data_IF_283147429205
#
_entry.id   IF_283147429205
#
_cell.length_a   1.000
_cell.length_b   1.000
_cell.length_c   1.000
_cell.angle_alpha   90.00
_cell.angle_beta   90.00
_cell.angle_gamma   90.00
#
_symmetry.space_group_name_H-M   'P 1'
#
loop_
_entity.id
_entity.type
_entity.pdbx_description
1 polymer ?
#
# COMPACT_ATOMS: atom_id res chain seq x y z
N UNK A 1 4.90 1.05 17.52
CA UNK A 1 3.64 -0.29 16.81
C UNK A 1 4.76 -0.88 16.45
N UNK A 2 4.25 -2.71 16.45
CA UNK A 2 4.62 -3.46 15.82
C UNK A 2 3.85 -3.85 14.39
N UNK A 3 4.54 -4.02 13.35
CA UNK A 3 3.63 -5.50 12.52
C UNK A 3 4.44 -6.27 12.27
N UNK A 4 3.92 -7.26 11.38
CA UNK A 4 4.72 -8.44 10.63
C UNK A 4 4.26 -8.06 9.53
N UNK A 5 5.44 -8.69 8.33
CA UNK A 5 4.98 -8.85 7.54
C UNK A 5 4.72 -10.48 6.97
N UNK A 6 3.37 -10.50 5.86
CA UNK A 6 2.37 -11.45 5.70
C UNK A 6 2.98 -11.96 4.51
N UNK A 7 3.11 -11.09 3.08
CA UNK A 7 3.72 -11.64 2.02
C UNK A 7 4.18 -10.14 1.67
N UNK A 8 5.45 -10.98 0.63
CA UNK A 8 5.71 -10.01 -0.40
C UNK A 8 5.70 -10.16 -1.95
N UNK A 9 5.76 -9.69 -2.80
CA UNK A 9 5.60 -10.10 -3.99
C UNK A 9 5.76 -8.86 -5.16
N UNK A 10 5.37 -9.41 -6.51
CA UNK A 10 5.89 -8.73 -7.49
C UNK A 10 4.91 -9.03 -8.54
N UNK A 11 4.53 -7.54 -9.40
CA UNK A 11 3.22 -7.56 -10.20
C UNK A 11 3.63 -6.85 -11.18
N UNK A 12 3.66 -7.00 -12.53
CA UNK A 12 4.36 -6.30 -13.78
C UNK A 12 5.33 -5.01 -12.94
N UNK A 13 6.54 -5.87 -12.38
CA UNK A 13 7.75 -5.63 -12.09
C UNK A 13 7.55 -4.50 -10.75
N UNK A 14 6.73 -4.12 -10.24
CA UNK A 14 6.54 -3.50 -9.02
C UNK A 14 6.39 -4.42 -7.96
N UNK A 15 6.97 -3.91 -6.66
CA UNK A 15 7.06 -4.82 -5.49
C UNK A 15 6.22 -4.39 -4.18
N UNK A 16 4.99 -5.07 -4.00
CA UNK A 16 4.13 -4.93 -3.20
C UNK A 16 4.27 -6.11 -1.98
N UNK A 17 3.98 -5.32 -0.69
CA UNK A 17 3.85 -6.09 0.41
C UNK A 17 2.85 -5.89 1.83
N UNK A 18 2.18 -6.86 1.87
CA UNK A 18 1.20 -6.99 2.97
C UNK A 18 1.43 -7.25 4.55
N UNK A 19 1.29 -6.55 5.36
CA UNK A 19 1.50 -6.48 6.21
C UNK A 19 0.42 -6.85 7.63
N UNK A 20 0.35 -7.27 8.52
CA UNK A 20 -0.79 -7.30 9.87
C UNK A 20 -0.26 -6.55 10.92
N UNK A 21 -1.53 -5.82 11.29
CA UNK A 21 -1.32 -4.94 12.63
C UNK A 21 -2.04 -5.34 13.67
N UNK A 22 -1.84 -5.62 14.58
CA UNK A 22 -2.02 -6.39 16.08
C UNK A 22 -1.87 -5.58 17.22
N UNK A 23 -2.11 -5.01 17.82
CA UNK A 23 -1.81 -3.83 18.76
C UNK A 23 -3.39 -3.96 20.08
N UNK A 24 -3.79 -4.60 19.82
CA UNK A 24 -4.73 -4.65 20.61
C UNK A 24 -6.32 -3.99 20.38
N UNK A 25 -5.96 -2.76 19.64
CA UNK A 25 -6.54 -1.59 19.66
C UNK A 25 -7.31 -1.94 17.67
N UNK A 26 -6.14 -2.40 17.13
CA UNK A 26 -5.87 -2.61 15.66
C UNK A 26 -5.73 -4.18 14.84
N UNK A 27 -6.59 -4.38 14.38
CA UNK A 27 -6.50 -6.06 13.66
C UNK A 27 -6.66 -5.85 12.43
N UNK A 28 -5.52 -5.84 11.69
CA UNK A 28 -5.76 -5.85 10.00
C UNK A 28 -4.58 -6.12 9.55
N UNK A 29 -4.70 -5.76 8.29
CA UNK A 29 -4.04 -5.82 6.96
C UNK A 29 -3.95 -4.71 6.61
N UNK A 30 -2.33 -4.38 6.28
CA UNK A 30 -2.08 -3.03 5.69
C UNK A 30 -1.65 -3.32 4.01
N UNK A 31 -1.56 -2.82 2.94
CA UNK A 31 -1.32 -3.03 1.63
C UNK A 31 0.38 -1.63 1.42
N UNK A 32 0.51 -2.59 0.28
CA UNK A 32 2.23 -1.08 0.18
C UNK A 32 2.56 -1.48 -1.02
N UNK A 33 2.96 -0.06 -1.77
CA UNK A 33 2.77 -0.85 -3.38
C UNK A 33 4.28 0.14 -3.10
N UNK A 34 5.61 -0.35 -4.01
CA UNK A 34 6.66 0.72 -4.74
C UNK A 34 6.42 1.55 -5.75
N UNK A 35 7.04 2.61 -5.39
CA UNK A 35 6.76 3.38 -6.73
C UNK A 35 8.13 3.65 -7.16
N UNK A 36 8.07 3.52 -8.60
CA UNK A 36 8.93 3.61 -9.45
C UNK A 36 9.98 4.53 -9.29
N UNK A 37 11.36 5.08 -9.15
CA UNK A 37 12.08 5.86 -9.41
C UNK A 37 11.95 7.12 -10.05
N UNK A 38 11.56 6.47 -11.43
CA UNK A 38 11.11 7.71 -12.48
C UNK A 38 9.89 7.99 -12.61
N UNK A 39 8.78 7.77 -11.47
CA UNK A 39 7.51 8.22 -11.56
C UNK A 39 7.38 9.10 -11.10
N UNK A 40 6.11 9.96 -11.64
CA UNK A 40 5.93 11.00 -11.05
C UNK A 40 5.63 11.32 -9.30
N UNK A 41 5.15 10.74 -9.20
CA UNK A 41 4.48 10.06 -7.57
C UNK A 41 6.10 9.72 -6.69
N UNK A 42 7.18 9.31 -7.35
CA UNK A 42 8.33 9.17 -6.36
C UNK A 42 8.73 10.46 -5.51
N UNK A 43 8.59 10.01 -4.03
CA UNK A 43 9.19 10.67 -2.95
C UNK A 43 7.71 11.96 -2.68
N UNK A 44 6.56 11.71 -3.51
CA UNK A 44 5.35 12.60 -3.48
C UNK A 44 4.47 11.96 -1.84
N UNK A 45 4.67 13.01 -0.98
CA UNK A 45 3.46 13.00 0.53
C UNK A 45 2.13 12.02 -0.43
N UNK A 46 1.45 11.07 0.48
CA UNK A 46 0.62 10.37 0.07
C UNK A 46 -0.76 11.41 0.25
N UNK A 47 -0.64 12.40 0.99
CA UNK A 47 -1.70 12.80 0.78
C UNK A 47 -1.96 14.04 -0.12
N UNK A 48 -0.70 14.14 -0.82
CA UNK A 48 -0.80 14.97 -1.90
C UNK A 48 -1.02 14.79 -3.81
N UNK A 49 -1.19 12.77 -3.40
CA UNK A 49 -1.29 11.76 -4.32
C UNK A 49 -2.79 11.95 -3.92
N UNK A 50 -3.60 12.36 -5.43
CA UNK A 50 -5.30 12.10 -5.75
C UNK A 50 -5.59 11.25 -6.96
N UNK A 51 -4.62 10.97 -7.47
CA UNK A 51 -5.22 10.28 -8.82
C UNK A 51 -5.32 8.73 -8.82
N UNK A 52 -4.42 8.42 -6.95
CA UNK A 52 -4.56 6.92 -6.95
C UNK A 52 -5.85 6.36 -6.21
N UNK A 53 -7.06 5.73 -6.48
CA UNK A 53 -7.97 5.25 -5.72
C UNK A 53 -7.88 3.94 -4.90
N UNK A 54 -7.84 3.53 -4.23
CA UNK A 54 -7.62 2.79 -3.26
C UNK A 54 -9.00 2.90 -1.61
N UNK A 55 -8.82 1.78 -1.09
CA UNK A 55 -9.68 1.15 -0.16
C UNK A 55 -9.33 2.58 0.97
N UNK A 56 -10.35 3.49 1.29
CA UNK A 56 -9.90 4.19 2.69
C UNK A 56 -9.03 5.20 2.07
N UNK A 57 -8.77 4.89 0.43
CA UNK A 57 -7.29 6.21 0.69
C UNK A 57 -6.05 6.04 0.70
N UNK A 58 -5.35 6.65 0.47
CA UNK A 58 -3.79 6.54 0.84
C UNK A 58 -3.46 7.01 2.13
N UNK A 59 -2.65 6.20 3.02
CA UNK A 59 -2.32 6.10 4.36
C UNK A 59 -1.08 6.48 4.79
N UNK A 60 -0.23 6.15 3.43
CA UNK A 60 1.49 5.91 4.11
C UNK A 60 2.06 6.45 2.80
N UNK A 61 3.13 6.83 2.76
CA UNK A 61 4.12 6.92 2.17
C UNK A 61 5.38 7.00 2.80
N UNK A 62 6.39 6.79 2.39
CA UNK A 62 7.99 6.35 2.88
C UNK A 62 8.59 5.18 2.50
N UNK A 63 9.84 5.14 3.31
CA UNK A 63 10.75 3.89 3.08
C UNK A 63 11.02 2.88 3.99
N UNK A 64 9.43 2.80 4.72
CA UNK A 64 9.79 1.73 6.02
C UNK A 64 10.81 0.61 5.79
N UNK A 65 10.23 -0.06 4.29
CA UNK A 65 11.06 -1.72 4.45
C UNK A 65 12.06 -1.94 3.71
N UNK A 66 12.46 -0.58 3.06
CA UNK A 66 13.78 -1.13 2.23
C UNK A 66 14.44 0.57 1.75
N UNK A 67 15.90 0.85 2.15
CA UNK A 67 16.76 1.73 1.81
C UNK A 67 16.34 2.24 0.70
N UNK A 68 16.15 3.07 0.28
CA UNK A 68 15.77 3.76 -1.23
C UNK A 68 14.54 3.64 -2.15
N UNK A 69 13.74 2.92 -1.85
CA UNK A 69 12.75 2.24 -2.38
C UNK A 69 11.35 2.62 -1.71
N UNK A 70 10.94 3.77 -2.15
CA UNK A 70 9.41 4.41 -1.93
C UNK A 70 8.26 3.61 -1.96
N UNK A 71 7.39 3.46 -1.05
CA UNK A 71 6.16 3.26 -0.94
C UNK A 71 5.37 3.80 -0.30
N UNK A 72 3.66 3.61 -1.06
CA UNK A 72 2.98 4.25 -0.71
C UNK A 72 2.16 3.05 -0.11
N UNK A 73 1.01 3.35 0.47
CA UNK A 73 0.10 2.18 1.17
C UNK A 73 -1.20 2.51 1.16
N UNK A 74 -1.94 1.57 2.26
CA UNK A 74 -3.51 2.04 2.74
C UNK A 74 -3.65 0.73 3.80
N UNK A 75 -4.75 1.19 4.31
CA UNK A 75 -5.05 0.31 5.84
C UNK A 75 -6.41 -0.21 5.69
N UNK A 76 -6.79 -1.01 5.89
CA UNK A 76 -7.77 -1.41 6.40
C UNK A 76 -8.85 -1.15 7.75
N UNK A 77 -8.22 -0.44 8.53
CA UNK A 77 -7.91 -0.35 9.95
C UNK A 77 -9.75 0.45 10.39
N UNK A 78 -10.49 1.27 9.04
CA UNK A 78 -11.43 1.94 9.15
C UNK A 78 -12.59 1.67 9.84
N UNK A 79 -13.38 2.45 10.61
CA UNK A 79 -15.00 2.59 11.22
C UNK A 79 -15.90 1.58 9.69
N UNK A 80 -16.16 0.31 10.10
CA UNK A 80 -17.18 -0.37 9.28
C UNK A 80 -16.65 -1.45 8.69
N UNK A 81 -15.23 -1.47 8.67
CA UNK A 81 -14.44 -2.17 7.43
C UNK A 81 -15.15 -3.53 7.02
N UNK A 82 -15.10 -4.50 6.61
CA UNK A 82 -15.50 -5.93 6.19
C UNK A 82 -14.16 -6.31 5.71
N UNK A 83 -13.07 -5.37 5.13
CA UNK A 83 -11.80 -6.24 4.54
C UNK A 83 -10.77 -6.42 5.52
N UNK A 84 -10.96 -6.07 6.68
CA UNK A 84 -9.69 -5.57 7.83
C UNK A 84 -8.77 -7.12 8.04
N UNK A 85 -9.43 -7.72 7.97
CA UNK A 85 -8.64 -9.23 7.85
C UNK A 85 -9.03 -10.01 6.90
N UNK A 86 -8.85 -9.58 5.54
CA UNK A 86 -8.88 -10.32 4.11
C UNK A 86 -7.79 -9.80 3.48
N UNK A 87 -6.67 -11.09 3.58
CA UNK A 87 -5.33 -11.01 2.87
C UNK A 87 -5.84 -10.63 1.41
N UNK A 88 -6.60 -11.69 0.37
CA UNK A 88 -6.82 -11.49 -0.66
C UNK A 88 -7.58 -9.80 -0.84
N UNK A 89 -8.21 -9.47 -0.55
CA UNK A 89 -8.59 -8.42 -0.45
C UNK A 89 -7.69 -7.11 -1.14
N UNK A 90 -6.84 -7.09 0.54
CA UNK A 90 -5.95 -6.36 0.26
C UNK A 90 -4.57 -6.83 -0.75
N UNK A 91 -4.46 -8.17 -1.15
CA UNK A 91 -3.29 -8.52 -2.50
C UNK A 91 -3.78 -7.71 -3.13
N UNK A 92 -5.20 -7.66 -4.00
CA UNK A 92 -5.85 -7.27 -5.23
C UNK A 92 -5.90 -5.80 -5.16
N UNK A 93 -6.02 -5.05 -3.69
CA UNK A 93 -5.93 -3.63 -3.89
C UNK A 93 -4.32 -3.43 -4.33
N UNK A 94 -3.75 -3.87 -3.71
CA UNK A 94 -2.40 -3.38 -4.41
C UNK A 94 -2.18 -3.68 -5.90
N UNK A 95 -2.30 -4.79 -6.29
CA UNK A 95 -2.54 -5.19 -8.11
C UNK A 95 -3.32 -3.77 -8.72
N UNK A 96 -4.24 -3.35 -8.14
CA UNK A 96 -4.68 -2.64 -8.49
C UNK A 96 -4.09 -1.19 -8.21
N UNK A 97 -3.81 -0.85 -7.15
CA UNK A 97 -2.59 0.47 -7.38
C UNK A 97 -1.50 -0.05 -8.26
N UNK A 98 -0.95 -0.89 -8.60
CA UNK A 98 0.40 -1.03 -9.60
C UNK A 98 -0.35 -0.38 -10.87
N UNK A 99 -1.64 -1.58 -11.01
CA UNK A 99 -2.03 -0.73 -12.64
C UNK A 99 -2.45 0.11 -12.20
N UNK A 100 -2.70 1.50 -11.69
CA UNK A 100 -3.01 3.08 -11.92
C UNK A 100 -1.74 2.92 -11.85
N UNK A 101 -0.68 2.86 -11.04
CA UNK A 101 0.68 3.45 -11.24
C UNK A 101 1.00 3.57 -12.82
N UNK A 102 1.69 2.31 -13.73
CA UNK A 102 1.92 2.10 -14.41
C UNK A 102 0.85 3.23 -15.62
N UNK A 103 -0.40 3.26 -15.64
CA UNK A 103 -1.09 4.01 -16.11
C UNK A 103 -0.90 5.98 -16.26
N UNK A 104 -0.67 5.82 -14.74
CA UNK A 104 -0.41 7.80 -14.86
C UNK A 104 1.21 7.83 -14.82
N UNK A 105 1.97 6.82 -15.89
CA UNK A 105 2.85 7.13 -15.64
C UNK A 105 3.76 7.23 -17.24
N UNK A 106 2.58 7.17 -18.19
CA UNK A 106 2.65 7.46 -19.24
C UNK A 106 2.65 8.59 -19.72
#
# INVERSE_FOLDING_TARGET
MSFEVMKVGIFKGSSYVITHIDDGRYNCYCGYVEVPKNHIYFEQYHDDIDDIVCHGGLTYSGYRFRDGAYYIGFDTAHFNSEHANNLTFVENECLNIIDQLIKLNN
#
